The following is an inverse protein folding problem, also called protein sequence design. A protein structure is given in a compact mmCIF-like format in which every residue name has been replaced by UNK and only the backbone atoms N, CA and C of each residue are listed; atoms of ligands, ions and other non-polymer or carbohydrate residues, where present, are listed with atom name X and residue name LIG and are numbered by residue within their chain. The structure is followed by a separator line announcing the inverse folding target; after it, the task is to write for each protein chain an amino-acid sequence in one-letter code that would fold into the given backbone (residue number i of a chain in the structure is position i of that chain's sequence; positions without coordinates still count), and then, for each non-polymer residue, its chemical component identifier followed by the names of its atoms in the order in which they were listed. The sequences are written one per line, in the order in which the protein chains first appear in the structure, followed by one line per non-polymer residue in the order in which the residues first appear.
data_IF_875481976791
#
_entry.id   IF_875481976791
#
_cell.length_a   1.000
_cell.length_b   1.000
_cell.length_c   1.000
_cell.angle_alpha   90.00
_cell.angle_beta   90.00
_cell.angle_gamma   90.00
#
_symmetry.space_group_name_H-M   'P 1'
#
loop_
_entity.id
_entity.type
_entity.pdbx_description
1 polymer ?
#
# COMPACT_ATOMS: atom_id res chain seq x y z
N UNK A 1 -15.86 -14.93 -18.22
CA UNK A 1 -16.10 -14.04 -17.16
C UNK A 1 -16.90 -12.78 -17.59
N UNK A 2 -16.31 -12.04 -18.91
CA UNK A 2 -16.84 -10.84 -19.18
C UNK A 2 -18.71 -11.03 -18.75
N UNK A 3 -19.46 -12.62 -19.57
CA UNK A 3 -20.51 -12.71 -19.64
C UNK A 3 -21.06 -13.01 -18.11
N UNK A 4 -20.30 -12.97 -16.92
CA UNK A 4 -20.81 -13.29 -16.16
C UNK A 4 -20.95 -12.09 -15.30
N UNK A 5 -20.09 -10.89 -15.48
CA UNK A 5 -19.90 -9.51 -14.80
C UNK A 5 -20.86 -8.41 -15.82
N UNK A 6 -21.59 -9.27 -17.21
CA UNK A 6 -22.36 -8.03 -17.82
C UNK A 6 -24.07 -8.85 -16.64
N UNK A 7 -24.19 -9.99 -16.65
CA UNK A 7 -25.16 -10.63 -15.78
C UNK A 7 -25.19 -9.62 -14.67
N UNK A 8 -24.09 -9.71 -14.35
CA UNK A 8 -24.39 -8.95 -12.61
C UNK A 8 -24.41 -7.60 -12.99
N UNK A 9 -24.48 -7.31 -13.75
CA UNK A 9 -24.86 -5.61 -14.42
C UNK A 9 -23.80 -4.67 -14.69
N UNK A 10 -22.69 -5.57 -14.86
CA UNK A 10 -21.87 -4.41 -15.28
C UNK A 10 -21.67 -4.18 -16.94
N UNK A 11 -21.02 -2.71 -17.20
CA UNK A 11 -21.47 -2.65 -18.99
C UNK A 11 -20.00 -2.65 -19.19
N UNK A 12 -19.25 -3.13 -18.59
CA UNK A 12 -17.42 -3.07 -19.33
C UNK A 12 -17.36 -3.79 -20.43
N UNK A 13 -16.71 -3.10 -21.85
CA UNK A 13 -16.07 -4.12 -23.01
C UNK A 13 -15.57 -5.36 -22.69
N UNK A 14 -15.15 -5.12 -21.61
CA UNK A 14 -13.49 -5.91 -21.10
C UNK A 14 -14.17 -6.77 -19.74
N UNK A 15 -13.16 -7.82 -19.22
CA UNK A 15 -13.54 -8.47 -17.88
C UNK A 15 -12.37 -7.42 -17.25
N UNK A 16 -12.71 -7.52 -16.10
CA UNK A 16 -12.31 -6.47 -14.91
C UNK A 16 -11.45 -8.12 -14.28
N UNK A 17 -10.15 -8.21 -14.33
CA UNK A 17 -9.73 -9.10 -13.71
C UNK A 17 -8.89 -9.08 -12.58
N UNK A 18 -8.84 -9.59 -11.27
CA UNK A 18 -8.43 -9.68 -10.05
C UNK A 18 -7.07 -9.94 -9.96
N UNK A 19 -6.27 -9.56 -10.13
CA UNK A 19 -4.41 -9.78 -9.92
C UNK A 19 -4.38 -10.26 -9.04
N UNK A 20 -4.76 -10.67 -7.87
CA UNK A 20 -4.41 -10.91 -6.45
C UNK A 20 -4.19 -12.21 -6.61
N UNK A 21 -3.36 -12.47 -5.65
CA UNK A 21 -2.46 -13.91 -5.03
C UNK A 21 -3.61 -15.00 -4.34
N UNK A 22 -4.04 -16.15 -4.63
CA UNK A 22 -4.49 -16.65 -4.47
C UNK A 22 -5.07 -16.72 -3.03
N UNK A 23 -4.26 -16.02 -2.28
CA UNK A 23 -4.75 -16.79 -0.78
C UNK A 23 -5.39 -14.97 -0.40
N UNK A 24 -5.53 -14.25 -1.31
CA UNK A 24 -6.75 -13.27 -0.96
C UNK A 24 -7.83 -13.38 -1.45
N UNK A 25 -8.38 -14.43 -2.47
CA UNK A 25 -9.59 -14.79 -2.36
C UNK A 25 -10.50 -15.08 -1.27
N UNK A 26 -9.80 -15.67 -0.23
CA UNK A 26 -10.36 -16.06 1.33
C UNK A 26 -11.33 -14.65 1.66
N UNK A 27 -10.61 -13.47 1.23
CA UNK A 27 -11.24 -12.14 1.74
C UNK A 27 -12.50 -11.76 1.18
N UNK A 28 -12.55 -12.41 -0.09
CA UNK A 28 -13.60 -12.25 -1.69
C UNK A 28 -14.64 -13.08 -1.55
N UNK A 29 -14.07 -14.76 -0.85
CA UNK A 29 -15.42 -15.62 -1.14
C UNK A 29 -16.42 -15.54 -0.61
N UNK A 30 -16.57 -14.98 0.82
CA UNK A 30 -18.34 -15.01 1.57
C UNK A 30 -18.91 -13.78 0.99
N UNK A 31 -18.26 -12.83 -0.08
CA UNK A 31 -19.28 -11.62 -0.61
C UNK A 31 -19.94 -12.63 -2.12
N UNK A 32 -19.51 -13.83 -2.60
CA UNK A 32 -20.48 -14.35 -2.96
C UNK A 32 -21.63 -15.22 -3.12
N UNK A 33 -21.75 -15.06 -1.54
CA UNK A 33 -22.94 -15.56 -0.96
C UNK A 33 -24.39 -14.26 -1.05
N UNK A 34 -23.79 -13.42 -1.42
CA UNK A 34 -24.58 -12.11 -1.09
C UNK A 34 -25.41 -11.41 -2.44
N UNK A 35 -25.91 -11.10 -2.46
CA UNK A 35 -26.54 -9.93 -3.75
C UNK A 35 -25.22 -8.62 -4.32
N UNK A 36 -25.28 -8.41 -5.23
CA UNK A 36 -24.39 -7.49 -5.30
C UNK A 36 -24.31 -5.89 -4.37
N UNK A 37 -25.71 -5.82 -4.52
CA UNK A 37 -26.13 -3.79 -3.70
C UNK A 37 -25.61 -4.50 -2.53
N UNK A 38 -25.70 -5.35 -1.88
CA UNK A 38 -25.38 -6.26 -0.08
C UNK A 38 -23.89 -5.72 0.04
N UNK A 39 -23.26 -7.11 -1.05
CA UNK A 39 -21.81 -7.23 -1.24
C UNK A 39 -21.48 -5.70 -1.09
N UNK A 40 -21.21 -5.16 -2.24
CA UNK A 40 -20.96 -3.86 -2.24
C UNK A 40 -20.80 -2.32 -1.31
N UNK A 41 -22.27 -2.68 -0.59
CA UNK A 41 -22.77 -1.81 0.99
C UNK A 41 -21.70 -2.43 1.49
N UNK A 42 -21.56 -3.82 2.19
CA UNK A 42 -20.86 -4.39 3.21
C UNK A 42 -19.24 -3.84 3.26
N UNK A 43 -18.67 -4.20 1.50
CA UNK A 43 -17.24 -3.82 1.38
C UNK A 43 -16.87 -2.69 1.31
N UNK A 44 -18.04 -1.42 1.45
CA UNK A 44 -16.98 -0.22 1.50
C UNK A 44 -17.34 0.11 2.69
N UNK A 45 -18.02 -0.10 3.35
CA UNK A 45 -17.96 -0.24 5.33
C UNK A 45 -16.71 -1.06 5.77
N UNK A 46 -16.29 -1.69 5.41
CA UNK A 46 -15.08 -2.06 5.29
C UNK A 46 -13.90 -1.98 4.79
N UNK A 47 -13.83 -1.34 4.18
CA UNK A 47 -12.49 -0.94 3.38
C UNK A 47 -12.75 0.74 4.22
N UNK A 48 -14.00 1.54 4.55
CA UNK A 48 -13.91 2.55 5.18
C UNK A 48 -13.05 2.35 6.76
N UNK A 49 -13.94 1.28 7.21
CA UNK A 49 -13.40 0.69 8.23
C UNK A 49 -11.74 0.53 8.19
N UNK A 50 -11.14 -0.31 7.47
CA UNK A 50 -10.15 -0.44 7.24
C UNK A 50 -9.00 0.90 6.91
N UNK A 51 -9.36 1.64 6.46
CA UNK A 51 -8.64 3.39 6.16
C UNK A 51 -8.82 3.89 7.52
N UNK A 52 -10.02 3.58 8.05
CA UNK A 52 -9.68 5.03 9.43
C UNK A 52 -9.33 4.55 10.62
N UNK A 53 -9.29 2.89 10.72
CA UNK A 53 -8.42 2.06 11.62
C UNK A 53 -7.52 2.20 11.14
N UNK A 54 -7.07 2.13 10.44
CA UNK A 54 -5.12 2.04 10.23
C UNK A 54 -4.50 3.54 10.30
N UNK A 55 -4.95 4.66 10.31
CA UNK A 55 -4.60 6.12 10.33
C UNK A 55 -4.95 6.25 12.09
N UNK A 56 -5.74 5.72 12.51
CA UNK A 56 -6.22 5.80 14.06
C UNK A 56 -4.44 4.88 14.66
N UNK A 57 -4.83 3.90 14.41
CA UNK A 57 -3.36 2.82 14.90
C UNK A 57 -2.15 3.55 13.94
N UNK A 58 -2.01 4.07 13.21
CA UNK A 58 -0.32 4.82 13.04
C UNK A 58 -0.41 5.99 13.22
N UNK A 59 -1.21 7.15 13.76
CA UNK A 59 -1.01 8.19 14.46
C UNK A 59 -0.59 7.51 15.95
N UNK A 60 -1.38 6.21 16.51
CA UNK A 60 -0.88 6.29 18.19
C UNK A 60 0.72 5.42 17.70
N UNK A 61 0.96 4.57 17.06
CA UNK A 61 2.30 3.57 17.05
C UNK A 61 3.00 4.84 16.70
N UNK A 62 3.22 6.03 16.05
CA UNK A 62 4.12 6.99 15.88
C UNK A 62 4.08 8.24 16.88
N UNK A 63 3.17 8.06 17.87
CA UNK A 63 3.51 9.23 19.22
C UNK A 63 2.39 9.99 19.22
N UNK A 64 1.46 9.84 18.20
CA UNK A 64 0.13 10.68 18.49
C UNK A 64 -0.27 10.92 19.42
N UNK A 65 -1.07 12.23 19.90
CA UNK A 65 -1.71 12.41 21.40
C UNK A 65 -3.49 11.48 21.06
N UNK A 66 -4.09 11.63 22.00
CA UNK A 66 -5.61 10.92 21.76
C UNK A 66 -6.16 12.14 21.21
N UNK A 67 -6.07 12.93 21.57
CA UNK A 67 -6.86 13.88 21.38
C UNK A 67 -7.17 14.97 20.21
N UNK A 68 -6.07 14.12 19.61
CA UNK A 68 -5.57 14.78 18.30
C UNK A 68 -5.46 14.15 16.94
N UNK A 69 -6.29 12.63 17.22
CA UNK A 69 -6.51 11.46 16.61
C UNK A 69 -7.25 11.93 15.12
N UNK A 70 -8.05 12.99 15.17
CA UNK A 70 -9.51 13.36 14.63
C UNK A 70 -8.76 14.11 13.05
N UNK A 71 -7.28 14.47 13.80
CA UNK A 71 -6.35 15.05 12.33
C UNK A 71 -6.08 14.05 11.26
N UNK A 72 -5.38 12.86 12.43
CA UNK A 72 -5.13 11.84 11.06
C UNK A 72 -6.38 11.56 10.22
N UNK A 73 -7.87 11.61 10.70
CA UNK A 73 -9.08 10.97 10.04
C UNK A 73 -9.13 12.47 9.37
N UNK A 74 -9.13 13.44 9.66
CA UNK A 74 -8.83 15.02 8.65
C UNK A 74 -7.98 13.91 7.17
N UNK A 75 -7.10 14.09 7.85
CA UNK A 75 -5.31 13.84 6.38
C UNK A 75 -6.12 12.49 5.72
N UNK A 76 -6.56 11.62 6.38
CA UNK A 76 -7.61 10.53 5.13
C UNK A 76 -8.61 10.86 4.71
N UNK A 77 -9.44 12.00 5.21
CA UNK A 77 -10.96 12.44 4.21
C UNK A 77 -10.04 13.42 3.12
N UNK A 78 -8.96 14.19 3.66
CA UNK A 78 -8.73 15.29 2.56
C UNK A 78 -7.73 14.84 1.68
N UNK A 79 -7.47 13.39 1.54
CA UNK A 79 -6.24 13.15 0.69
C UNK A 79 -7.46 12.23 -0.25
N UNK A 80 -7.40 13.05 -1.36
CA UNK A 80 -8.30 12.17 -3.28
C UNK A 80 -8.04 10.80 -3.00
N UNK A 81 -6.86 10.50 -2.99
CA UNK A 81 -6.71 8.88 -2.81
C UNK A 81 -7.47 7.73 -2.18
N UNK A 82 -7.72 8.44 -0.81
CA UNK A 82 -8.69 7.35 -0.35
C UNK A 82 -9.92 7.47 -0.38
N UNK A 83 -10.75 8.91 -1.28
CA UNK A 83 -12.12 8.64 -2.20
C UNK A 83 -12.26 7.56 -3.12
N UNK A 84 -10.99 7.59 -3.92
CA UNK A 84 -11.30 6.80 -4.64
C UNK A 84 -10.74 5.82 -4.43
N UNK A 85 -10.50 4.85 -3.55
CA UNK A 85 -10.22 3.70 -2.96
C UNK A 85 -11.48 3.13 -2.15
N UNK A 86 -12.28 3.79 -1.56
CA UNK A 86 -13.42 3.71 -1.12
C UNK A 86 -14.28 3.70 -2.05
N UNK A 87 -14.68 4.71 -3.13
CA UNK A 87 -15.75 4.72 -4.45
C UNK A 87 -15.09 3.62 -5.11
N UNK A 88 -14.02 3.64 -5.17
CA UNK A 88 -14.22 2.00 -6.00
C UNK A 88 -14.16 0.07 -5.48
N UNK A 89 -14.31 0.34 -4.25
CA UNK A 89 -14.10 -1.13 -3.91
C UNK A 89 -12.88 -1.20 -3.45
N UNK A 90 -11.41 -0.82 -3.61
CA UNK A 90 -9.95 -1.23 -3.36
C UNK A 90 -9.85 -2.24 -2.29
N UNK A 91 -9.60 -3.31 -2.53
CA UNK A 91 -8.96 -4.15 -1.22
C UNK A 91 -7.65 -3.03 -0.71
N UNK A 92 -6.73 -2.34 -1.14
CA UNK A 92 -5.67 -1.75 -0.56
C UNK A 92 -6.10 -0.77 0.78
N UNK A 93 -7.40 -0.74 1.46
CA UNK A 93 -7.48 -0.38 2.60
C UNK A 93 -6.46 -1.32 3.60
N UNK A 94 -7.03 -2.41 3.18
CA UNK A 94 -6.67 -3.60 4.11
C UNK A 94 -5.08 -3.90 4.36
N UNK A 95 -4.49 -3.77 3.16
CA UNK A 95 -3.54 -4.20 3.29
C UNK A 95 -2.33 -2.29 4.27
N UNK A 96 -3.21 -1.42 3.53
CA UNK A 96 -2.98 -0.02 4.63
C UNK A 96 -3.00 -0.55 6.01
N UNK A 97 -4.05 -1.34 6.55
CA UNK A 97 -4.78 -2.09 8.08
C UNK A 97 -3.58 -2.95 8.31
N UNK A 98 -3.18 -3.44 7.44
CA UNK A 98 -1.87 -4.33 7.65
C UNK A 98 -0.75 -3.95 8.32
N UNK A 99 -0.25 -2.71 7.84
CA UNK A 99 1.09 -1.61 7.45
C UNK A 99 0.81 -1.05 9.25
N UNK A 100 -0.53 -0.96 9.41
CA UNK A 100 -1.09 0.03 10.79
C UNK A 100 -0.74 -1.03 11.98
N UNK A 101 -1.54 -2.04 11.77
CA UNK A 101 -1.53 -3.41 12.77
C UNK A 101 -0.35 -3.88 13.17
N UNK A 102 0.66 -4.10 12.16
CA UNK A 102 2.09 -4.29 12.44
C UNK A 102 2.91 -3.37 13.21
N UNK A 103 2.74 -2.25 13.16
CA UNK A 103 3.12 -1.36 13.77
C UNK A 103 2.58 -0.95 15.29
N UNK A 104 1.02 -0.95 15.27
CA UNK A 104 0.60 -0.85 16.74
C UNK A 104 0.80 -2.40 17.22
N UNK A 105 0.57 -3.79 16.82
CA UNK A 105 1.33 -4.64 17.88
C UNK A 105 3.10 -5.15 17.62
N UNK A 106 3.59 -4.32 17.30
CA UNK A 106 5.02 -4.73 17.07
C UNK A 106 5.50 -3.74 18.29
N UNK A 107 4.41 -2.29 18.65
CA UNK A 107 5.05 -1.06 19.82
C UNK A 107 4.65 -1.96 20.84
N UNK A 108 3.53 -3.00 20.60
CA UNK A 108 3.07 -3.88 21.71
C UNK A 108 3.71 -4.64 22.19
N UNK A 109 4.73 -5.18 21.74
CA UNK A 109 5.50 -6.49 21.92
C UNK A 109 4.38 -7.72 21.95
N UNK A 110 3.97 -7.73 21.04
CA UNK A 110 2.70 -8.59 20.67
C UNK A 110 3.71 -9.29 18.92
N UNK A 111 4.58 -10.14 18.95
CA UNK A 111 4.56 -10.40 17.82
C UNK A 111 3.83 -11.26 16.74
N UNK A 112 3.01 -12.40 17.43
CA UNK A 112 2.51 -13.22 16.48
C UNK A 112 1.19 -12.42 16.10
N UNK A 113 0.40 -11.47 16.60
CA UNK A 113 -0.45 -10.35 15.90
C UNK A 113 0.50 -9.48 14.79
N UNK A 114 1.50 -8.86 15.25
CA UNK A 114 2.35 -8.12 14.15
C UNK A 114 2.42 -9.02 12.70
N UNK A 115 2.59 -10.61 13.16
CA UNK A 115 2.75 -10.92 12.01
C UNK A 115 1.07 -11.58 11.09
N UNK A 116 0.56 -11.88 12.02
CA UNK A 116 -0.81 -11.98 11.47
C UNK A 116 -1.07 -10.29 11.14
N UNK A 117 -1.14 -9.68 10.85
CA UNK A 117 -1.53 -8.51 10.30
C UNK A 117 -0.26 -8.07 9.25
N UNK A 118 0.79 -7.93 9.16
CA UNK A 118 1.67 -7.94 8.24
C UNK A 118 1.27 -9.37 7.21
N UNK A 119 0.40 -10.39 7.71
CA UNK A 119 -0.05 -10.78 6.44
C UNK A 119 -1.11 -10.18 5.19
N UNK A 120 -2.01 -9.33 5.91
CA UNK A 120 -2.46 -8.22 5.05
C UNK A 120 -2.15 -7.82 3.47
N UNK A 121 -0.52 -7.51 4.37
CA UNK A 121 0.23 -6.44 3.42
C UNK A 121 0.66 -7.59 1.88
N UNK A 122 0.45 -8.57 2.15
CA UNK A 122 0.50 -9.88 0.70
C UNK A 122 -0.62 -9.83 0.42
N UNK A 123 -1.81 -9.33 0.12
CA UNK A 123 -2.93 -8.98 -0.97
C UNK A 123 -2.66 -8.70 -2.05
N UNK A 124 -1.41 -7.61 -1.90
CA UNK A 124 -0.74 -7.02 -2.80
C UNK A 124 0.72 -6.48 -2.58
N UNK A 125 1.31 -8.05 -2.69
CA UNK A 125 2.45 -8.12 -2.14
C UNK A 125 3.93 -7.15 -2.77
N UNK A 126 3.72 -6.77 -4.19
CA UNK A 126 4.53 -6.44 -4.71
C UNK A 126 4.32 -4.55 -5.01
N UNK A 127 3.19 -4.20 -4.13
CA UNK A 127 3.28 -2.88 -3.21
C UNK A 127 3.94 -2.59 -1.68
N UNK A 128 4.13 -3.50 -1.12
CA UNK A 128 4.33 -3.20 -0.06
C UNK A 128 6.13 -4.24 0.09
N UNK A 129 6.87 -4.67 -1.39
CA UNK A 129 7.71 -5.42 -1.21
C UNK A 129 9.46 -4.76 -0.59
N UNK A 130 9.73 -3.81 -0.50
CA UNK A 130 10.67 -3.32 0.44
C UNK A 130 9.85 -3.39 2.07
N UNK A 131 8.93 -3.23 2.02
CA UNK A 131 8.41 -3.35 3.61
C UNK A 131 8.09 -5.09 3.64
N UNK A 132 7.74 -6.06 3.00
CA UNK A 132 8.09 -7.45 3.09
C UNK A 132 9.90 -7.47 3.54
N UNK A 133 10.99 -7.22 2.60
CA UNK A 133 11.99 -7.59 2.32
C UNK A 133 12.85 -6.83 3.72
N UNK A 134 12.23 -5.93 4.47
CA UNK A 134 12.69 -5.66 6.14
C UNK A 134 11.90 -6.63 6.96
N UNK A 135 10.92 -7.14 6.83
CA UNK A 135 10.45 -8.46 7.56
C UNK A 135 11.49 -9.51 7.91
N UNK A 136 11.58 -9.85 6.59
CA UNK A 136 12.57 -10.58 6.32
C UNK A 136 14.17 -10.74 6.69
N UNK A 137 14.82 -9.46 6.45
CA UNK A 137 16.25 -9.31 7.62
C UNK A 137 16.25 -9.15 9.05
N UNK A 138 14.78 -8.73 9.32
CA UNK A 138 14.67 -8.57 10.78
C UNK A 138 15.16 -9.53 11.29
N UNK A 139 14.43 -10.94 10.84
CA UNK A 139 14.64 -12.75 11.18
C UNK A 139 16.09 -12.87 11.86
N UNK A 140 16.79 -12.20 10.92
CA UNK A 140 18.30 -12.88 11.50
C UNK A 140 18.39 -12.04 12.70
N UNK A 141 17.86 -11.34 13.49
CA UNK A 141 18.24 -10.32 14.71
C UNK A 141 17.46 -11.00 15.91
N UNK A 142 16.17 -10.79 15.57
CA UNK A 142 15.31 -11.66 17.23
C UNK A 142 14.69 -12.67 17.14
N UNK A 143 14.17 -13.49 18.18
CA UNK A 143 13.30 -14.38 17.94
C UNK A 143 11.59 -14.09 17.71
N UNK A 144 11.61 -12.51 18.07
CA UNK A 144 10.34 -11.72 17.86
C UNK A 144 10.04 -11.74 16.42
N UNK A 145 11.19 -11.19 15.44
CA UNK A 145 10.77 -11.19 14.60
C UNK A 145 10.55 -12.39 13.58
N UNK A 146 11.30 -13.59 14.03
CA UNK A 146 10.90 -14.80 13.35
C UNK A 146 9.82 -14.95 13.86
N UNK A 147 8.76 -14.89 14.86
CA UNK A 147 7.68 -14.82 15.23
C UNK A 147 6.80 -14.43 14.61
N UNK A 148 7.26 -13.21 14.13
CA UNK A 148 6.13 -12.53 12.85
C UNK A 148 6.00 -12.91 11.53
N UNK A 149 6.92 -13.42 11.11
CA UNK A 149 6.96 -13.78 9.98
C UNK A 149 6.87 -15.15 9.60
N UNK A 150 7.15 -16.22 11.11
CA UNK A 150 5.99 -17.66 10.83
C UNK A 150 4.59 -17.67 10.80
N UNK A 151 4.12 -16.48 11.69
CA UNK A 151 2.42 -16.56 12.06
C UNK A 151 2.04 -15.74 10.83
N UNK A 152 2.79 -15.11 9.97
CA UNK A 152 2.43 -14.14 8.98
C UNK A 152 2.05 -15.63 7.01
N UNK A 153 3.00 -15.99 7.77
CA UNK A 153 3.37 -17.32 6.70
C UNK A 153 2.22 -18.32 6.74
N UNK A 154 1.82 -18.78 8.47
CA UNK A 154 0.73 -19.43 8.80
C UNK A 154 -0.72 -19.12 8.36
N UNK A 155 -0.95 -17.44 8.23
CA UNK A 155 -1.69 -16.93 7.90
C UNK A 155 -2.37 -17.04 6.50
N UNK A 156 -0.74 -16.78 5.70
CA UNK A 156 -1.36 -16.62 4.09
C UNK A 156 -1.42 -18.62 4.37
N UNK A 157 -0.78 -19.41 4.79
CA UNK A 157 -1.13 -21.13 4.13
C UNK A 157 -2.27 -21.38 4.76
N UNK A 158 -2.77 -21.33 5.75
CA UNK A 158 -4.27 -21.36 6.09
C UNK A 158 -5.37 -20.38 5.30
N UNK A 159 -5.28 -19.38 5.05
CA UNK A 159 -5.99 -19.03 3.92
C UNK A 159 -5.73 -19.41 2.42
N UNK A 160 -4.60 -19.74 2.17
CA UNK A 160 -4.63 -20.40 0.56
C UNK A 160 -5.27 -21.75 0.90
N UNK A 161 -5.03 -22.78 1.66
CA UNK A 161 -5.57 -23.85 2.72
C UNK A 161 -7.56 -24.44 2.02
N UNK A 162 -7.74 -22.91 2.91
CA UNK A 162 -9.37 -22.66 2.39
C UNK A 162 -9.59 -22.82 1.19
N UNK A 163 -8.41 -21.71 0.42
CA UNK A 163 -9.49 -21.52 -1.03
C UNK A 163 -9.21 -22.86 -2.07
N UNK A 164 -8.12 -23.71 -1.68
CA UNK A 164 -7.78 -24.52 -2.29
C UNK A 164 -8.90 -25.50 -2.31
N UNK A 165 -9.11 -25.99 -0.77
CA UNK A 165 -10.54 -26.84 -0.25
C UNK A 165 -11.57 -26.26 -1.25
N UNK A 166 -11.91 -25.31 -1.34
CA UNK A 166 -13.27 -24.72 -2.59
C UNK A 166 -12.38 -24.96 -4.40
N UNK A 167 -11.79 -25.02 -4.47
CA UNK A 167 -11.10 -24.93 -5.72
C UNK A 167 -9.65 -25.68 -6.01
N UNK A 168 -9.51 -26.75 -6.26
CA UNK A 168 -8.24 -27.30 -6.10
C UNK A 168 -7.29 -27.35 -7.15
N UNK A 169 -8.02 -26.40 -8.27
CA UNK A 169 -7.01 -25.98 -9.70
C UNK A 169 -6.38 -24.40 -9.45
N UNK A 170 -6.83 -24.00 -8.57
CA UNK A 170 -6.81 -22.28 -8.45
C UNK A 170 -5.41 -21.71 -8.59
N UNK A 171 -4.39 -22.94 -8.11
CA UNK A 171 -2.95 -22.50 -8.41
C UNK A 171 -2.07 -22.36 -9.71
N UNK A 172 -2.95 -23.38 -10.47
CA UNK A 172 -2.56 -23.54 -12.06
C UNK A 172 -3.26 -22.52 -13.34
N UNK A 173 -4.96 -22.30 -12.39
CA UNK A 173 -5.38 -21.53 -12.93
C UNK A 173 -4.83 -20.00 -12.62
N UNK A 174 -4.24 -19.84 -11.63
CA UNK A 174 -3.72 -18.76 -11.27
C UNK A 174 -2.08 -18.26 -12.20
N UNK A 175 -1.78 -19.04 -11.72
CA UNK A 175 -0.57 -19.69 -12.65
C UNK A 175 -0.39 -19.54 -14.40
N UNK A 176 -1.38 -20.15 -14.79
CA UNK A 176 -2.15 -19.76 -15.91
C UNK A 176 -2.17 -18.49 -16.85
N UNK A 177 -3.12 -17.67 -15.35
CA UNK A 177 -3.26 -16.39 -16.12
C UNK A 177 -2.26 -15.64 -15.86
N UNK A 178 -1.55 -15.36 -15.07
CA UNK A 178 -0.14 -14.54 -14.37
C UNK A 178 0.78 -14.31 -15.57
N UNK A 179 1.67 -15.85 -16.26
CA UNK A 179 2.72 -16.37 -17.20
C UNK A 179 2.13 -16.16 -18.43
N UNK A 180 0.45 -15.93 -18.99
CA UNK A 180 0.13 -16.31 -20.24
C UNK A 180 0.42 -17.43 -20.85
N UNK A 181 0.54 -18.26 -20.37
CA UNK A 181 1.11 -19.72 -20.59
C UNK A 181 0.38 -19.89 -21.83
N UNK A 182 -0.76 -20.31 -22.21
CA UNK A 182 -1.41 -20.48 -23.38
C UNK A 182 -1.16 -18.70 -24.82
N UNK A 183 -0.67 -17.97 -24.06
CA UNK A 183 -0.53 -16.69 -25.23
C UNK A 183 -2.06 -15.91 -25.91
N UNK A 184 -3.37 -16.59 -24.89
CA UNK A 184 -4.45 -16.17 -25.59
C UNK A 184 -4.99 -15.18 -24.16
N UNK A 185 -4.28 -14.74 -23.33
CA UNK A 185 -4.31 -13.71 -22.26
C UNK A 185 -4.74 -12.47 -22.96
N UNK A 186 -5.19 -11.66 -23.18
CA UNK A 186 -5.73 -10.32 -24.02
C UNK A 186 -5.41 -8.98 -22.77
N UNK A 187 -5.14 -9.55 -21.53
CA UNK A 187 -4.71 -8.52 -20.73
C UNK A 187 -3.53 -8.53 -19.36
N UNK A 188 -2.13 -8.58 -20.38
CA UNK A 188 -1.13 -9.12 -19.91
C UNK A 188 -0.81 -8.14 -18.40
N UNK A 189 -0.41 -8.80 -17.56
CA UNK A 189 -0.33 -7.73 -16.59
C UNK A 189 1.09 -6.68 -17.04
N UNK A 190 1.72 -7.42 -17.61
CA UNK A 190 3.22 -6.50 -18.27
C UNK A 190 2.92 -5.47 -19.47
N UNK A 191 1.70 -5.31 -19.54
CA UNK A 191 1.45 -4.20 -21.22
C UNK A 191 0.47 -3.29 -20.00
N UNK A 192 0.01 -3.28 -19.04
CA UNK A 192 -0.23 -2.26 -17.90
C UNK A 192 1.03 -1.06 -17.11
N UNK A 193 0.53 -0.09 -18.01
CA UNK A 193 0.98 1.07 -17.70
C UNK A 193 0.80 1.92 -16.31
N UNK A 194 1.73 1.49 -15.11
CA UNK A 194 0.78 1.78 -13.82
C UNK A 194 1.32 3.15 -13.49
N UNK A 195 0.19 4.20 -12.68
CA UNK A 195 1.40 5.33 -12.14
C UNK A 195 2.39 5.12 -11.04
N UNK A 196 3.54 4.24 -11.93
CA UNK A 196 4.98 3.90 -10.85
C UNK A 196 5.99 4.43 -11.65
N UNK A 197 7.26 5.08 -10.96
CA UNK A 197 8.14 5.00 -11.34
C UNK A 197 8.78 4.11 -12.87
N UNK A 198 8.62 3.00 -11.91
CA UNK A 198 9.12 1.82 -12.72
C UNK A 198 8.52 1.26 -14.74
N UNK A 199 6.83 1.93 -14.17
CA UNK A 199 6.39 2.02 -15.59
C UNK A 199 6.96 2.85 -16.37
N UNK A 200 6.94 4.33 -15.81
CA UNK A 200 7.51 5.34 -16.26
C UNK A 200 8.83 5.57 -16.78
N UNK A 201 9.77 4.63 -16.17
CA UNK A 201 10.76 4.34 -17.09
C UNK A 201 10.54 3.30 -17.81
N UNK A 202 9.90 2.78 -18.10
CA UNK A 202 9.69 1.27 -18.80
C UNK A 202 9.27 1.87 -19.80
N UNK A 203 8.07 2.91 -19.88
CA UNK A 203 7.53 3.40 -21.03
C UNK A 203 8.33 4.50 -21.76
N UNK A 204 9.76 4.86 -21.48
CA UNK A 204 10.28 6.04 -21.83
C UNK A 204 11.78 5.61 -22.25
N UNK A 205 12.59 4.48 -21.90
CA UNK A 205 13.31 3.86 -21.94
C UNK A 205 13.65 2.68 -22.70
N UNK A 206 12.47 1.49 -22.75
CA UNK A 206 12.32 0.21 -22.91
C UNK A 206 10.85 -0.13 -23.14
N UNK A 207 10.14 0.43 -23.83
CA UNK A 207 8.62 -0.22 -23.81
C UNK A 207 8.49 -1.68 -23.70
N UNK A 208 9.09 -2.10 -24.80
CA UNK A 208 8.79 -3.91 -24.27
C UNK A 208 9.39 -4.66 -23.57
N UNK A 209 10.77 -3.86 -22.66
CA UNK A 209 11.35 -4.66 -21.59
C UNK A 209 10.54 -4.28 -20.01
N UNK A 210 9.85 -5.48 -19.88
CA UNK A 210 9.64 -5.44 -18.37
C UNK A 210 10.85 -5.32 -17.24
N UNK A 211 11.33 -5.61 -17.71
CA UNK A 211 12.98 -5.63 -16.71
C UNK A 211 13.15 -3.93 -16.25
N UNK A 212 13.39 -3.48 -17.35
CA UNK A 212 13.09 -1.57 -16.66
C UNK A 212 12.08 -1.19 -15.96
N UNK A 213 10.61 -1.95 -15.61
CA UNK A 213 9.97 -1.82 -14.41
C UNK A 213 10.28 -1.78 -13.13
N UNK A 214 11.17 -2.94 -13.16
CA UNK A 214 12.30 -3.51 -11.84
C UNK A 214 13.05 -2.86 -11.39
N UNK A 215 13.54 -1.92 -11.97
CA UNK A 215 15.05 -1.15 -11.76
C UNK A 215 14.54 -0.69 -10.55
N UNK A 216 13.62 0.73 -10.31
CA UNK A 216 13.28 1.27 -8.97
C UNK A 216 13.16 -0.03 -7.74
N UNK A 217 12.91 -0.93 -7.94
CA UNK A 217 12.84 -2.32 -6.88
C UNK A 217 14.07 -2.38 -6.35
N UNK A 218 14.56 -3.24 -7.40
CA UNK A 218 16.30 -3.44 -7.28
C UNK A 218 16.77 -2.25 -6.62
N UNK A 219 16.71 -0.84 -6.69
CA UNK A 219 17.84 0.14 -6.31
C UNK A 219 17.26 0.56 -4.82
N UNK A 220 15.92 0.11 -4.69
CA UNK A 220 15.16 0.72 -3.50
C UNK A 220 15.37 -0.94 -2.99
N UNK A 221 15.47 -1.93 -2.88
CA UNK A 221 16.17 -2.87 -2.23
C UNK A 221 17.69 -2.65 -1.46
N UNK A 222 18.30 -2.75 -2.42
CA UNK A 222 19.76 -2.45 -2.06
C UNK A 222 20.21 -1.02 -1.48
N UNK A 223 18.87 0.06 -0.91
CA UNK A 223 19.23 1.08 -0.03
C UNK A 223 18.86 0.41 1.19
N UNK A 224 17.18 -0.42 1.60
CA UNK A 224 16.94 -1.01 2.72
C UNK A 224 17.64 -1.77 3.09
N UNK A 225 18.24 -3.00 2.32
CA UNK A 225 19.23 -4.00 2.95
C UNK A 225 20.57 -3.06 3.61
N UNK A 226 21.06 -1.92 2.85
CA UNK A 226 22.44 -1.18 3.48
C UNK A 226 21.73 -0.25 4.54
N UNK A 227 20.72 0.61 4.36
CA UNK A 227 20.13 0.78 5.53
C UNK A 227 20.16 -0.05 6.93
N UNK A 228 19.41 -1.19 6.21
CA UNK A 228 19.13 -2.02 7.62
C UNK A 228 20.49 -2.81 8.14
N UNK A 229 21.47 -2.82 7.35
CA UNK A 229 22.86 -3.42 7.71
C UNK A 229 23.84 -2.36 8.67
N UNK A 230 23.18 -1.39 8.12
CA UNK A 230 24.21 0.07 9.03
C UNK A 230 23.35 -0.28 9.85
N UNK A 231 22.21 -0.07 10.25
CA UNK A 231 21.32 0.04 11.52
C UNK A 231 21.06 -1.19 12.24
N UNK A 232 21.27 -2.16 12.36
CA UNK A 232 20.72 -3.63 12.49
C UNK A 232 20.88 -3.07 14.06
N UNK A 233 21.36 -3.28 14.74
CA UNK A 233 21.49 -2.81 16.52
C UNK A 233 20.44 -1.72 16.43
N UNK A 234 20.15 -1.21 16.39
CA UNK A 234 19.14 0.24 16.65
C UNK A 234 17.82 -0.05 15.54
N UNK A 235 17.99 -1.08 15.06
CA UNK A 235 16.94 -0.60 14.08
C UNK A 235 14.96 -1.17 14.15
N UNK A 236 14.34 0.19 14.06
CA UNK A 236 12.85 0.35 14.44
C UNK A 236 11.99 -0.17 13.57
N UNK A 237 11.80 -1.37 14.05
CA UNK A 237 10.75 -1.80 12.21
C UNK A 237 9.60 -1.41 12.27
N UNK A 238 8.94 -0.88 13.44
CA UNK A 238 7.68 0.03 13.64
C UNK A 238 7.68 1.26 13.10
N UNK A 239 9.16 1.95 13.69
CA UNK A 239 9.22 3.14 12.61
C UNK A 239 9.56 3.86 11.70
N UNK A 240 10.37 1.76 11.21
CA UNK A 240 10.36 1.81 9.60
C UNK A 240 9.23 1.95 8.47
N UNK A 241 8.54 1.28 9.01
CA UNK A 241 7.60 0.68 8.35
C UNK A 241 6.60 1.92 7.78
N UNK A 242 6.20 3.13 7.70
CA UNK A 242 5.70 3.83 7.36
C UNK A 242 6.55 4.41 6.21
N UNK A 243 8.17 4.49 5.98
CA UNK A 243 8.54 4.90 4.51
C UNK A 243 9.37 3.52 3.81
N UNK A 244 9.31 2.17 4.63
CA UNK A 244 9.03 0.90 3.91
C UNK A 244 7.69 1.34 3.27
N UNK A 245 6.59 0.98 3.19
CA UNK A 245 5.55 1.01 2.36
C UNK A 245 5.30 2.52 1.49
N UNK A 246 5.82 3.50 1.79
CA UNK A 246 6.29 4.20 0.91
C UNK A 246 7.16 4.24 0.30
N UNK A 247 8.58 3.61 0.22
CA UNK A 247 9.00 3.03 -0.71
C UNK A 247 9.04 2.17 -1.82
N UNK A 248 8.04 1.43 -0.98
CA UNK A 248 7.52 0.05 -1.84
C UNK A 248 6.58 0.25 -3.10
N UNK A 249 6.08 1.08 -2.91
CA UNK A 249 4.74 1.50 -3.93
C UNK A 249 5.72 2.83 -4.69
N UNK A 250 6.42 3.98 -4.68
CA UNK A 250 7.32 4.28 -4.99
C UNK A 250 8.33 3.39 -6.05
N UNK A 251 8.46 2.01 -5.54
CA UNK A 251 9.48 1.44 -6.39
C UNK A 251 8.83 0.20 -7.11
N UNK A 252 7.51 0.33 -6.87
CA UNK A 252 6.72 -0.91 -7.34
C UNK A 252 6.47 -0.96 -9.10
N UNK A 253 7.10 -2.00 -9.42
CA UNK A 253 7.01 -2.36 -11.08
C UNK A 253 6.21 -2.02 -11.43
N UNK A 254 4.77 -2.41 -11.01
CA UNK A 254 3.08 -2.77 -11.74
C UNK A 254 2.11 -2.88 -10.97
N UNK A 255 1.02 -2.28 -11.31
CA UNK A 255 -0.08 -2.69 -10.59
C UNK A 255 -0.38 -1.50 -9.01
N UNK A 256 0.00 -0.56 -9.85
CA UNK A 256 -0.70 0.59 -8.34
C UNK A 256 -1.43 1.25 -9.25
N UNK A 257 -2.18 1.75 -8.60
CA UNK A 257 -3.20 2.87 -9.60
C UNK A 257 -3.09 3.95 -8.39
N UNK A 258 -4.47 4.76 -8.73
CA UNK A 258 -4.51 6.16 -7.92
C UNK A 258 -5.25 6.07 -6.85
N UNK A 259 -6.10 4.83 -6.67
CA UNK A 259 -6.63 4.43 -5.46
C UNK A 259 -5.80 3.58 -4.56
N UNK A 260 -4.73 3.06 -5.32
CA UNK A 260 -3.65 2.70 -4.14
C UNK A 260 -2.76 3.01 -3.90
N UNK A 261 -2.63 4.71 -4.02
CA UNK A 261 -1.80 5.44 -3.29
C UNK A 261 -2.29 5.96 -2.26
N UNK A 262 -3.16 5.58 -1.72
CA UNK A 262 -3.77 5.49 0.16
C UNK A 262 -3.03 4.65 0.92
N UNK A 263 -1.66 3.74 0.20
CA UNK A 263 -1.09 3.38 0.89
C UNK A 263 0.52 4.60 1.82
N UNK A 264 0.12 5.53 1.07
CA UNK A 264 1.39 6.60 1.26
C UNK A 264 0.76 7.52 2.50
N UNK A 265 -0.70 7.06 2.75
CA UNK A 265 -1.01 7.92 4.26
C UNK A 265 -0.15 7.51 5.57
N UNK A 266 0.06 6.37 5.94
CA UNK A 266 1.63 6.32 6.96
C UNK A 266 2.45 6.97 6.74
N UNK A 267 3.12 7.44 5.72
CA UNK A 267 4.24 8.56 5.50
C UNK A 267 3.64 9.82 5.38
N UNK A 268 2.85 10.02 5.34
CA UNK A 268 1.97 11.33 5.53
C UNK A 268 1.54 11.70 7.06
N UNK A 269 1.53 10.58 7.58
CA UNK A 269 1.13 10.80 9.68
C UNK A 269 2.62 10.93 9.99
N UNK A 270 3.39 9.72 9.55
CA UNK A 270 4.98 10.06 10.00
C UNK A 270 5.36 11.42 10.17
N UNK A 271 5.20 12.31 8.88
CA UNK A 271 5.47 13.61 8.54
C UNK A 271 5.06 14.53 9.56
N UNK A 272 3.15 14.28 9.96
CA UNK A 272 2.54 15.05 10.45
C UNK A 272 2.44 15.07 12.40
N UNK A 273 2.71 13.82 12.63
CA UNK A 273 2.44 13.73 14.22
C UNK A 273 3.55 14.49 14.75
N UNK A 274 4.75 14.79 14.14
CA UNK A 274 6.07 15.69 14.68
C UNK A 274 5.27 17.13 14.87
N UNK A 275 4.39 17.64 13.39
CA UNK A 275 3.97 19.17 13.62
C UNK A 275 2.75 19.50 14.57
N UNK A 276 2.22 18.21 14.87
CA UNK A 276 1.17 18.58 15.94
C UNK A 276 1.79 18.37 17.63
N UNK A 277 3.13 18.11 17.56
CA UNK A 277 4.07 18.40 18.99
C UNK A 277 4.54 19.85 19.42
N UNK A 278 4.66 20.14 20.65
CA UNK A 278 4.61 20.94 21.05
C UNK A 278 6.52 21.67 20.54
N UNK A 279 6.72 22.92 20.30
CA UNK A 279 7.62 23.34 19.62
C UNK A 279 7.56 23.23 17.94
N UNK A 280 7.13 22.80 17.41
CA UNK A 280 7.02 22.50 16.22
C UNK A 280 6.47 24.08 15.30
N UNK A 281 7.33 24.47 14.20
CA UNK A 281 7.53 25.41 13.72
C UNK A 281 5.99 25.75 12.71
N UNK A 282 5.28 26.90 12.89
CA UNK A 282 3.96 27.04 12.00
C UNK A 282 4.21 27.14 10.70
N UNK A 283 5.51 27.87 10.18
CA UNK A 283 6.02 27.69 9.12
C UNK A 283 6.26 26.20 8.15
N UNK A 284 6.95 25.27 8.69
CA UNK A 284 6.97 24.23 8.52
C UNK A 284 5.37 23.33 7.96
N UNK A 285 4.34 24.05 9.06
CA UNK A 285 3.13 23.27 9.32
C UNK A 285 2.53 24.21 7.76
N UNK A 286 2.34 25.28 8.13
CA UNK A 286 1.85 25.78 6.46
C UNK A 286 2.21 25.57 5.18
N UNK A 287 3.52 25.30 5.42
CA UNK A 287 4.17 24.83 3.87
C UNK A 287 3.92 22.95 4.07
N UNK A 288 3.64 22.44 4.91
CA UNK A 288 3.32 20.67 4.59
C UNK A 288 1.64 20.66 4.25
N UNK A 289 0.86 22.08 5.10
CA UNK A 289 -0.70 22.02 4.31
C UNK A 289 -0.87 22.32 2.95
N UNK A 290 0.21 23.12 2.50
CA UNK A 290 -0.13 23.88 1.49
C UNK A 290 0.37 22.70 0.17
N UNK A 291 1.32 22.06 0.58
CA UNK A 291 1.76 20.81 0.02
C UNK A 291 0.73 20.04 -0.72
N UNK A 292 0.01 19.47 0.89
CA UNK A 292 -0.68 17.99 1.13
C UNK A 292 -1.87 18.82 0.08
N UNK A 293 -2.38 19.88 0.19
CA UNK A 293 -3.42 20.50 -0.59
C UNK A 293 -3.03 20.38 -2.15
N UNK A 294 -2.05 20.72 -2.12
CA UNK A 294 -1.57 21.27 -3.75
C UNK A 294 -1.85 19.53 -4.27
N UNK A 295 -1.66 18.71 -3.66
CA UNK A 295 -0.75 17.46 -4.35
C UNK A 295 -1.96 16.89 -4.50
N UNK A 296 -3.16 16.59 -3.42
CA UNK A 296 -4.72 16.51 -3.54
C UNK A 296 -5.38 16.97 -4.50
N UNK A 297 -5.36 18.09 -4.59
CA UNK A 297 -5.59 18.98 -5.83
C UNK A 297 -5.36 18.84 -7.24
N UNK A 298 -3.83 18.63 -7.63
CA UNK A 298 -3.56 18.00 -8.67
C UNK A 298 -4.06 16.61 -9.20
N UNK A 299 -4.00 15.55 -8.46
CA UNK A 299 -4.71 14.07 -8.70
C UNK A 299 -5.98 14.62 -8.84
N UNK A 300 -6.96 15.60 -8.05
CA UNK A 300 -8.22 15.33 -8.54
C UNK A 300 -8.26 16.17 -9.89
N UNK A 301 -7.83 17.05 -10.64
CA UNK A 301 -7.87 18.03 -11.72
C UNK A 301 -7.29 17.33 -12.68
N UNK A 302 -6.04 16.44 -12.44
CA UNK A 302 -6.05 14.87 -13.39
C UNK A 302 -6.57 13.99 -13.70
N UNK A 303 -7.00 13.62 -12.31
CA UNK A 303 -8.01 12.67 -12.88
C UNK A 303 -9.78 12.68 -13.43
N UNK A 304 -9.72 14.00 -13.54
CA UNK A 304 -11.10 14.78 -14.50
C UNK A 304 -10.77 14.71 -15.61
N UNK A 305 -9.80 15.06 -16.58
CA UNK A 305 -8.87 14.94 -17.22
C UNK A 305 -8.52 14.00 -18.06
N UNK A 306 -8.25 12.68 -17.32
CA UNK A 306 -7.82 11.52 -17.92
C UNK A 306 -8.81 10.23 -17.89
N UNK A 307 -9.07 9.81 -19.15
CA UNK A 307 -9.03 8.49 -18.83
C UNK A 307 -8.98 7.25 -17.95
N UNK A 308 -9.62 6.20 -17.52
CA UNK A 308 -9.13 4.93 -16.87
C UNK A 308 -7.80 4.78 -17.11
N UNK A 309 -7.50 4.55 -18.06
CA UNK A 309 -6.49 3.82 -19.28
C UNK A 309 -5.35 4.32 -19.08
N UNK A 310 -5.41 5.76 -18.85
CA UNK A 310 -4.04 6.69 -18.97
C UNK A 310 -3.70 6.79 -17.95
N UNK A 311 -3.48 6.38 -16.52
CA UNK A 311 -2.82 7.08 -14.95
C UNK A 311 -1.50 7.11 -15.07
N UNK A 312 -1.14 6.50 -16.17
CA UNK A 312 0.65 6.77 -15.92
C UNK A 312 0.80 7.97 -16.11
N UNK A 313 0.24 8.94 -16.61
CA UNK A 313 0.63 10.65 -15.80
C UNK A 313 0.52 10.90 -14.72
N UNK A 314 -0.07 10.36 -13.75
CA UNK A 314 -0.11 10.59 -12.39
C UNK A 314 1.42 9.70 -11.49
N UNK A 315 2.27 9.60 -12.16
CA UNK A 315 3.65 8.82 -11.89
C UNK A 315 4.48 10.13 -10.75
N UNK A 316 4.02 11.00 -11.30
CA UNK A 316 5.13 11.81 -10.22
C UNK A 316 4.37 12.10 -8.70
N UNK A 317 3.12 11.65 -8.57
CA UNK A 317 2.64 11.56 -7.37
C UNK A 317 3.16 10.81 -5.78
N UNK A 318 3.57 9.73 -6.04
CA UNK A 318 4.07 9.03 -5.40
C UNK A 318 5.74 9.72 -4.48
N UNK A 319 6.32 9.90 -5.51
CA UNK A 319 7.91 10.81 -5.68
C UNK A 319 7.48 11.87 -4.74
N UNK A 320 6.41 12.56 -4.87
CA UNK A 320 5.92 13.64 -4.69
C UNK A 320 5.77 14.00 -2.91
N UNK A 321 4.76 12.93 -2.64
CA UNK A 321 4.35 12.45 -1.47
C UNK A 321 5.37 12.00 -0.70
N UNK A 322 6.44 11.31 -1.15
CA UNK A 322 7.35 10.60 0.03
C UNK A 322 8.61 11.69 0.10
N UNK A 323 8.73 12.23 -1.04
CA UNK A 323 10.18 13.35 -1.05
C UNK A 323 9.58 14.80 0.29
N UNK A 324 7.91 15.08 -0.41
CA UNK A 324 7.45 16.17 0.67
C UNK A 324 7.32 15.78 2.07
N UNK A 325 6.95 14.57 2.33
CA UNK A 325 6.74 14.13 3.77
C UNK A 325 8.03 14.33 4.63
N UNK A 326 9.35 14.04 3.34
CA UNK A 326 10.48 14.29 4.51
C UNK A 326 11.28 15.52 4.57
N UNK A 327 10.85 16.20 3.65
CA UNK A 327 11.06 17.95 3.68
C UNK A 327 10.16 18.00 4.74
N UNK A 328 9.24 18.43 4.62
CA UNK A 328 8.11 18.15 5.74
C UNK A 328 8.56 18.28 7.44
N UNK A 329 9.49 16.62 7.43
CA UNK A 329 10.33 16.64 8.88
C UNK A 329 11.47 17.44 8.89
N UNK A 330 12.22 17.65 7.72
CA UNK A 330 13.83 18.08 7.73
C UNK A 330 13.56 19.75 8.17
N UNK A 331 12.44 20.58 7.50
CA UNK A 331 11.86 21.91 8.02
C UNK A 331 12.13 22.11 9.35
N UNK A 332 11.33 20.68 9.95
CA UNK A 332 10.63 20.40 11.64
C UNK A 332 11.45 20.65 12.49
N UNK A 333 12.80 20.09 11.79
CA UNK A 333 13.87 19.76 12.85
C UNK A 333 14.59 21.11 13.76
N UNK A 334 14.18 21.26 15.00
CA UNK A 334 15.42 22.14 15.62
C UNK A 334 16.55 22.97 15.20
N UNK A 335 16.92 23.92 15.36
CA UNK A 335 17.81 24.25 14.82
C UNK A 335 19.40 23.72 15.76
N UNK A 336 19.71 22.86 15.24
CA UNK A 336 21.03 22.23 16.02
C UNK A 336 21.68 23.85 16.98
N UNK A 337 21.50 23.66 18.32
CA UNK A 337 22.16 24.59 18.56
C UNK A 337 23.45 24.58 18.51
N UNK A 338 24.01 25.58 17.84
CA UNK A 338 25.91 25.86 17.55
C UNK A 338 26.23 26.05 18.72
N UNK A 339 26.45 25.14 19.22
CA UNK A 339 27.87 24.72 20.53
C UNK A 339 29.31 25.14 19.84
#
# INVERSE_FOLDING_TARGET
MLEIQNAAGMSNDVPVMMWHPPWTLLVVLPFGLLSLSTGCLIWTYIQMGSVFGAVDLTWRALGGTPDRRWIAWGLAIAFSPTIFAIATGQVTGMCLLGVAGFMAATRANRPMLAGAAAALTAIKPHLLALFGLALVLDTVRTSAARKVILTGAAVLGAALLVVIAFDPAILSQYSAAVTDRDGTNPYKVTDILSPTAGSYLRANLAPGSFAVALVPLMVGSCVVVGAWWARRKTWDSARAAPWLAGGSFLAAPYGAWIYDLVLMLPVILAAAVPLFARGARPRARLLAAAWYVGVSAGIIALTSRTTTHDQIVMWWVAPTVFVGSALTLWANRPARAVA
#
